data_IF_697152726550
#
_entry.id   IF_697152726550
#
_cell.length_a   1.000
_cell.length_b   1.000
_cell.length_c   1.000
_cell.angle_alpha   90.00
_cell.angle_beta   90.00
_cell.angle_gamma   90.00
#
_symmetry.space_group_name_H-M   'P 1'
#
loop_
_entity.id
_entity.type
_entity.pdbx_description
1 polymer ?
#
# COMPACT_ATOMS: atom_id res chain seq x y z
N UNK A 1 1.95 5.39 18.87
CA UNK A 1 1.35 5.90 18.45
C UNK A 1 1.79 6.03 17.28
N UNK A 2 2.44 5.70 16.05
CA UNK A 2 3.08 6.46 14.95
C UNK A 2 2.91 4.98 14.21
N UNK A 3 2.39 3.45 14.77
CA UNK A 3 1.96 2.89 14.55
C UNK A 3 0.11 2.72 14.19
N UNK A 4 -0.32 3.65 14.42
CA UNK A 4 -1.58 3.79 14.39
C UNK A 4 -1.90 4.70 13.29
N UNK A 5 -1.11 5.72 13.00
CA UNK A 5 -1.09 6.60 12.29
C UNK A 5 -0.78 5.99 10.59
N UNK A 6 0.22 5.12 10.75
CA UNK A 6 0.85 4.24 9.40
C UNK A 6 -0.30 3.32 8.92
N UNK A 7 -1.08 2.91 9.92
CA UNK A 7 -2.63 1.53 9.87
C UNK A 7 -3.24 2.45 9.54
N UNK A 8 -3.94 3.52 9.62
CA UNK A 8 -4.49 4.54 9.73
C UNK A 8 -4.51 4.65 7.65
N UNK A 9 -3.27 4.86 7.35
CA UNK A 9 -3.05 5.57 5.75
C UNK A 9 -3.00 4.60 4.98
N UNK A 10 -2.61 3.17 5.77
CA UNK A 10 -2.58 1.66 5.14
C UNK A 10 -4.06 1.20 4.76
N UNK A 11 -4.84 1.47 5.75
CA UNK A 11 -6.32 0.94 6.12
C UNK A 11 -6.48 -0.94 5.86
N UNK A 12 -5.55 -1.62 6.86
CA UNK A 12 -5.70 -2.88 7.09
C UNK A 12 -5.91 -3.06 7.98
N UNK A 13 -7.11 -4.08 8.57
CA UNK A 13 -8.22 -5.12 9.64
C UNK A 13 -7.30 -6.00 10.24
N UNK A 14 -6.25 -6.30 10.00
CA UNK A 14 -5.68 -7.27 10.21
C UNK A 14 -4.18 -6.99 10.95
N UNK A 15 -3.56 -7.83 12.23
CA UNK A 15 -2.50 -7.34 12.97
C UNK A 15 -1.31 -7.64 11.97
N UNK A 16 -0.03 -7.25 12.29
CA UNK A 16 0.87 -7.47 11.33
C UNK A 16 1.60 -8.63 12.07
N UNK A 17 3.06 -9.83 11.08
CA UNK A 17 3.75 -10.53 11.81
C UNK A 17 4.96 -9.52 12.13
N UNK A 18 5.73 -10.08 13.30
CA UNK A 18 6.57 -9.54 13.76
C UNK A 18 7.82 -8.96 13.37
N UNK A 19 7.80 -10.09 12.54
CA UNK A 19 9.35 -10.20 11.20
C UNK A 19 9.62 -8.67 10.01
N UNK A 20 8.02 -8.23 10.18
CA UNK A 20 8.22 -6.63 9.27
C UNK A 20 8.59 -5.50 9.93
N UNK A 21 8.10 -5.65 11.46
CA UNK A 21 8.91 -4.48 12.72
C UNK A 21 9.97 -4.92 12.59
N UNK A 22 10.46 -6.19 12.89
CA UNK A 22 11.93 -6.46 13.09
C UNK A 22 12.58 -5.82 12.02
N UNK A 23 12.28 -6.20 10.81
CA UNK A 23 13.50 -5.49 9.46
C UNK A 23 13.22 -3.74 9.25
N UNK A 24 12.44 -3.35 9.69
CA UNK A 24 12.37 -1.91 9.55
C UNK A 24 13.01 -1.05 10.49
N UNK A 25 13.36 -1.98 12.00
CA UNK A 25 13.97 -1.66 13.22
C UNK A 25 15.56 -2.24 13.18
N UNK A 26 15.73 -3.00 12.26
CA UNK A 26 17.10 -3.49 11.33
C UNK A 26 17.76 -2.68 10.50
N UNK A 27 16.65 -2.41 9.49
CA UNK A 27 16.88 -1.51 8.39
C UNK A 27 17.63 -0.34 9.05
N UNK A 28 16.68 0.66 9.74
CA UNK A 28 17.09 1.81 11.07
C UNK A 28 18.12 1.69 11.91
N UNK A 29 18.73 0.68 12.41
CA UNK A 29 19.69 -0.15 13.50
C UNK A 29 21.18 0.04 12.33
N UNK A 30 20.98 -0.71 11.36
CA UNK A 30 22.24 -1.01 10.19
C UNK A 30 22.50 0.35 9.21
N UNK A 31 21.03 0.63 8.61
CA UNK A 31 21.61 1.79 7.34
C UNK A 31 22.07 2.77 8.61
N UNK A 32 20.92 3.41 9.18
CA UNK A 32 21.73 4.29 10.23
C UNK A 32 23.22 4.93 10.06
N UNK A 33 23.90 3.49 10.98
CA UNK A 33 25.11 4.06 10.89
C UNK A 33 26.21 3.80 10.00
N UNK A 34 25.40 3.23 9.11
CA UNK A 34 26.11 2.83 7.24
C UNK A 34 26.27 4.10 6.61
N UNK A 35 25.04 4.60 6.72
CA UNK A 35 24.96 5.81 5.99
C UNK A 35 25.75 7.13 6.82
N UNK A 36 26.02 7.14 7.86
CA UNK A 36 26.28 7.94 8.72
C UNK A 36 27.97 7.57 9.07
N UNK A 37 28.28 7.10 9.00
CA UNK A 37 29.27 6.23 8.41
C UNK A 37 30.28 6.80 6.65
N UNK A 38 29.36 6.58 6.01
CA UNK A 38 29.39 6.78 4.55
C UNK A 38 29.58 8.66 4.40
N UNK A 39 28.86 9.59 4.83
CA UNK A 39 28.00 10.70 5.33
C UNK A 39 29.50 11.68 5.66
N UNK A 40 30.39 10.78 6.85
CA UNK A 40 31.70 11.14 7.46
C UNK A 40 32.42 10.79 6.12
N UNK A 41 32.97 10.00 6.08
CA UNK A 41 33.76 9.71 5.19
C UNK A 41 33.84 10.54 3.67
N UNK A 42 32.73 10.98 3.22
CA UNK A 42 32.35 11.81 2.17
C UNK A 42 32.92 12.89 2.57
N UNK A 43 32.32 13.74 3.64
CA UNK A 43 32.57 14.94 4.07
C UNK A 43 34.25 15.04 4.82
N UNK A 44 35.14 13.90 5.30
CA UNK A 44 36.45 13.74 5.63
C UNK A 44 37.03 13.91 4.44
N UNK A 45 36.56 13.31 3.29
CA UNK A 45 37.31 13.03 2.02
C UNK A 45 37.39 14.72 0.96
N UNK A 46 35.47 15.22 1.59
CA UNK A 46 35.55 16.72 0.71
C UNK A 46 36.73 17.85 1.30
N UNK A 47 36.69 17.46 2.77
CA UNK A 47 37.44 18.59 3.48
C UNK A 47 39.03 18.07 3.02
N UNK A 48 39.14 16.76 2.75
CA UNK A 48 40.78 16.32 2.33
C UNK A 48 40.92 17.05 1.33
N UNK A 49 40.48 16.28 0.37
CA UNK A 49 40.51 17.31 -1.59
C UNK A 49 40.47 18.59 -0.96
N UNK A 50 39.86 19.83 -0.40
CA UNK A 50 39.88 20.89 -0.67
C UNK A 50 41.17 21.46 0.07
N UNK A 51 41.96 20.56 1.12
CA UNK A 51 42.90 20.70 1.73
C UNK A 51 44.49 20.13 0.67
N UNK A 52 43.90 19.21 -0.71
CA UNK A 52 44.86 19.61 -1.18
C UNK A 52 45.84 18.31 -1.19
N UNK A 53 45.00 17.26 0.21
CA UNK A 53 46.17 16.18 0.44
C UNK A 53 45.71 14.80 -0.23
N UNK A 54 44.37 14.54 -1.22
CA UNK A 54 44.16 13.86 -1.97
C UNK A 54 44.28 13.77 -3.47
N UNK A 55 44.89 13.39 -4.58
CA UNK A 55 44.94 13.64 -6.04
C UNK A 55 43.19 13.49 -6.37
N UNK A 56 43.08 14.64 -7.03
CA UNK A 56 41.57 14.98 -7.58
C UNK A 56 41.49 13.49 -8.44
N UNK A 57 40.14 13.10 -8.20
CA UNK A 57 39.63 11.61 -8.84
C UNK A 57 38.95 12.58 -9.80
N UNK A 58 39.38 11.60 -11.12
CA UNK A 58 39.22 12.02 -12.10
C UNK A 58 37.34 12.26 -12.42
N UNK A 59 36.79 13.56 -12.97
CA UNK A 59 35.14 13.68 -12.66
C UNK A 59 34.42 12.62 -13.01
N UNK A 60 34.36 11.95 -14.28
CA UNK A 60 33.87 11.05 -14.71
C UNK A 60 33.44 9.52 -13.10
N UNK A 61 34.41 9.06 -12.62
CA UNK A 61 34.12 8.35 -11.42
C UNK A 61 33.51 8.51 -10.33
N UNK A 62 33.64 9.97 -9.81
CA UNK A 62 32.37 10.87 -8.99
C UNK A 62 31.27 10.61 -9.83
N UNK A 63 31.03 11.12 -10.96
CA UNK A 63 29.78 10.73 -11.33
C UNK A 63 29.12 9.62 -11.51
N UNK A 64 29.84 8.27 -12.13
CA UNK A 64 29.29 6.64 -12.15
C UNK A 64 28.90 6.64 -10.77
N UNK A 65 30.06 7.29 -9.41
CA UNK A 65 29.74 6.69 -8.14
C UNK A 65 28.04 7.15 -7.84
N UNK A 66 28.19 8.29 -8.33
CA UNK A 66 26.71 9.35 -7.91
C UNK A 66 25.12 8.17 -8.13
N UNK A 67 25.66 8.01 -9.37
CA UNK A 67 24.83 7.79 -10.47
C UNK A 67 24.07 6.07 -9.56
N UNK A 68 25.07 5.26 -9.23
CA UNK A 68 25.46 4.14 -8.80
C UNK A 68 24.99 4.03 -7.51
N UNK A 69 24.95 5.14 -6.62
CA UNK A 69 24.44 5.04 -5.13
C UNK A 69 22.86 6.00 -5.47
N UNK A 70 22.42 6.33 -6.23
CA UNK A 70 20.96 6.72 -6.73
C UNK A 70 20.18 5.85 -7.05
N UNK A 71 20.88 4.91 -7.77
CA UNK A 71 20.19 3.13 -8.52
C UNK A 71 19.94 2.64 -7.35
N UNK A 72 20.94 2.14 -6.56
CA UNK A 72 21.01 1.61 -5.89
C UNK A 72 19.61 1.88 -4.70
N UNK A 73 19.61 2.94 -4.18
CA UNK A 73 18.80 3.92 -3.71
C UNK A 73 17.40 3.49 -4.00
N UNK A 74 17.01 3.71 -5.38
CA UNK A 74 16.04 3.77 -5.72
C UNK A 74 15.74 2.05 -5.84
N UNK A 75 15.88 1.45 -6.49
CA UNK A 75 15.87 -0.22 -6.33
C UNK A 75 15.73 -0.72 -5.11
N UNK A 76 16.44 -0.39 -4.23
CA UNK A 76 16.78 -1.25 -2.88
C UNK A 76 15.01 -0.43 -2.22
N UNK A 77 14.94 0.73 -2.51
CA UNK A 77 13.35 0.85 -2.08
C UNK A 77 12.49 0.87 -2.57
N UNK A 78 12.87 0.34 -3.64
CA UNK A 78 11.11 -0.01 -4.44
C UNK A 78 11.34 -1.43 -4.62
N UNK A 79 12.52 -2.08 -4.04
CA UNK A 79 12.40 -4.14 -3.56
C UNK A 79 11.92 -3.63 -1.85
N UNK A 80 12.05 -2.62 -1.24
CA UNK A 80 11.37 -2.63 -0.32
C UNK A 80 10.18 -2.46 -0.03
N UNK A 81 9.61 -1.78 -1.02
CA UNK A 81 7.88 -1.25 -0.99
C UNK A 81 6.89 -2.85 -2.12
N UNK A 82 7.80 -3.26 -2.33
CA UNK A 82 7.67 -4.64 -2.89
C UNK A 82 7.12 -5.89 -2.30
N UNK A 83 8.12 -6.19 -1.47
CA UNK A 83 8.90 -7.13 -0.68
C UNK A 83 8.26 -7.17 0.67
N UNK A 84 8.43 -5.95 0.85
CA UNK A 84 7.66 -5.83 2.32
C UNK A 84 6.47 -6.18 2.93
N UNK A 85 5.58 -5.35 1.99
CA UNK A 85 3.91 -5.02 2.62
C UNK A 85 3.56 -6.28 2.21
N UNK A 86 2.48 -7.15 3.33
CA UNK A 86 1.16 -8.40 2.58
C UNK A 86 0.19 -7.96 1.65
N UNK A 87 0.88 -6.93 0.95
CA UNK A 87 -0.53 -6.24 -0.17
C UNK A 87 0.49 -6.82 -1.93
N UNK A 88 -0.06 -7.54 -3.05
CA UNK A 88 0.22 -7.20 -3.65
C UNK A 88 0.57 -5.79 -4.83
N UNK A 89 2.00 -5.54 -4.32
CA UNK A 89 2.03 -3.56 -5.17
C UNK A 89 3.19 -4.49 -6.27
N UNK A 90 2.79 -3.88 -7.44
CA UNK A 90 3.29 -3.99 -9.09
C UNK A 90 4.62 -3.30 -8.86
N UNK A 91 5.53 -3.82 -9.47
CA UNK A 91 7.07 -3.27 -9.72
C UNK A 91 7.05 -1.99 -9.97
N UNK A 92 5.86 -2.02 -10.96
CA UNK A 92 6.30 -0.20 -11.37
C UNK A 92 5.82 1.18 -10.75
N UNK A 93 4.88 0.39 -10.00
CA UNK A 93 4.39 1.51 -8.38
C UNK A 93 5.73 1.50 -7.67
N UNK A 94 6.26 0.28 -7.22
CA UNK A 94 7.24 0.26 -6.46
C UNK A 94 8.50 0.86 -6.66
N UNK A 95 8.94 0.83 -8.73
CA UNK A 95 9.75 1.88 -8.33
C UNK A 95 9.41 3.25 -8.63
N UNK A 96 8.22 3.89 -8.87
CA UNK A 96 8.01 4.84 -8.92
C UNK A 96 8.05 5.56 -7.24
N UNK A 97 7.30 4.54 -6.54
CA UNK A 97 8.03 5.24 -4.78
C UNK A 97 9.19 5.00 -4.81
N UNK A 98 9.95 4.20 -5.37
CA UNK A 98 11.36 4.27 -4.56
C UNK A 98 12.19 5.28 -5.73
N UNK A 99 11.95 5.80 -6.65
CA UNK A 99 12.57 7.15 -7.34
C UNK A 99 12.48 8.47 -6.43
N UNK A 100 11.13 8.14 -5.96
CA UNK A 100 10.83 9.65 -5.36
C UNK A 100 11.34 9.35 -4.20
N UNK A 101 11.74 8.23 -3.40
CA UNK A 101 13.28 8.29 -2.29
C UNK A 101 14.35 8.78 -2.67
N UNK A 102 14.77 8.07 -3.74
CA UNK A 102 15.85 8.36 -3.93
C UNK A 102 16.17 9.98 -4.25
N UNK A 103 15.49 10.54 -5.24
CA UNK A 103 15.54 12.57 -6.02
C UNK A 103 15.05 13.04 -4.12
N UNK A 104 14.27 12.52 -3.57
CA UNK A 104 14.12 12.76 -1.73
C UNK A 104 15.40 13.33 -0.59
N UNK A 105 15.91 12.16 -1.16
CA UNK A 105 17.21 11.91 -0.12
C UNK A 105 18.12 12.58 -1.28
N UNK A 106 18.53 12.95 -2.65
CA UNK A 106 19.38 13.73 -3.04
C UNK A 106 19.05 14.94 -2.61
N UNK A 107 18.07 15.75 -2.75
CA UNK A 107 17.69 17.22 -2.22
C UNK A 107 18.06 17.41 -0.47
N UNK A 108 17.44 16.05 0.01
CA UNK A 108 18.08 16.55 1.35
C UNK A 108 19.30 16.73 1.38
N UNK A 109 19.93 15.75 0.99
CA UNK A 109 21.62 15.92 1.03
C UNK A 109 22.04 17.35 0.91
N UNK A 110 21.75 17.69 -0.13
CA UNK A 110 22.20 19.48 -0.67
C UNK A 110 21.24 20.38 0.37
N UNK A 111 19.82 20.18 0.76
CA UNK A 111 19.45 20.94 1.70
C UNK A 111 20.70 21.42 2.82
N UNK A 112 20.67 20.07 3.47
CA UNK A 112 21.89 19.73 4.53
C UNK A 112 23.21 20.56 4.45
N UNK A 113 23.86 20.03 3.15
CA UNK A 113 24.90 21.09 3.33
C UNK A 113 25.12 22.22 2.83
N UNK A 114 23.73 22.71 2.50
CA UNK A 114 23.68 24.04 2.08
C UNK A 114 23.93 24.60 3.80
N UNK A 115 22.85 24.29 4.40
CA UNK A 115 22.64 24.77 5.79
C UNK A 115 23.96 24.53 6.76
N UNK A 116 24.55 23.44 6.56
CA UNK A 116 25.80 23.40 7.50
C UNK A 116 26.96 24.23 6.83
N UNK A 117 26.75 24.91 5.75
CA UNK A 117 27.68 25.86 5.37
C UNK A 117 27.38 27.34 5.89
N UNK A 118 25.92 27.37 6.08
CA UNK A 118 25.26 28.52 6.30
C UNK A 118 25.11 28.88 8.04
N UNK A 119 25.62 27.85 8.77
CA UNK A 119 25.56 27.62 10.41
C UNK A 119 26.60 27.94 10.97
N UNK A 120 27.85 27.95 10.24
CA UNK A 120 28.83 27.70 11.13
C UNK A 120 29.12 28.05 12.61
N UNK A 121 28.46 28.96 12.67
CA UNK A 121 28.90 29.82 14.09
C UNK A 121 28.08 28.90 15.02
N UNK A 122 26.53 27.94 15.14
CA UNK A 122 26.57 27.07 16.13
C UNK A 122 27.10 26.11 16.60
N UNK A 123 28.33 25.36 15.45
CA UNK A 123 29.50 24.18 15.81
C UNK A 123 30.35 25.20 16.39
N UNK A 124 30.77 26.26 16.34
CA UNK A 124 31.75 26.92 17.24
C UNK A 124 31.23 27.06 18.75
N UNK A 125 29.93 27.26 19.06
CA UNK A 125 29.82 27.28 20.63
C UNK A 125 29.48 26.58 20.85
N UNK A 126 28.61 25.06 20.27
CA UNK A 126 28.59 23.68 20.90
C UNK A 126 29.06 22.75 20.79
N UNK A 127 30.02 22.50 19.84
CA UNK A 127 30.94 22.18 19.41
C UNK A 127 30.24 20.51 18.84
N UNK A 128 31.10 19.83 19.52
CA UNK A 128 30.11 18.32 19.36
C UNK A 128 28.72 17.74 19.54
N UNK A 129 28.32 19.30 20.49
CA UNK A 129 26.66 18.42 20.78
C UNK A 129 25.69 19.07 19.75
N UNK A 130 26.18 19.98 18.83
CA UNK A 130 25.41 20.78 17.69
C UNK A 130 25.20 19.22 16.61
N UNK A 131 26.17 18.41 16.62
CA UNK A 131 25.73 17.12 15.31
C UNK A 131 24.42 16.14 15.77
N UNK A 132 24.31 16.16 17.16
CA UNK A 132 22.87 15.44 17.81
C UNK A 132 21.61 16.11 17.44
N UNK A 133 21.39 16.85 17.76
CA UNK A 133 19.95 17.74 17.00
C UNK A 133 20.24 17.63 15.32
N UNK A 134 21.37 17.97 14.81
CA UNK A 134 21.43 17.97 13.30
C UNK A 134 21.24 16.40 12.40
N UNK A 135 21.37 15.50 13.57
CA UNK A 135 21.26 14.42 13.10
C UNK A 135 20.11 13.91 13.54
N UNK A 136 19.26 14.22 14.43
CA UNK A 136 18.29 13.71 14.41
C UNK A 136 16.93 14.64 13.41
N UNK A 137 17.22 15.36 12.88
CA UNK A 137 16.44 16.29 11.79
C UNK A 137 16.76 15.70 10.57
N UNK A 138 17.75 15.11 10.45
CA UNK A 138 18.01 14.55 9.33
C UNK A 138 17.26 12.99 9.20
N UNK A 139 17.55 12.00 10.38
CA UNK A 139 17.22 11.06 10.72
C UNK A 139 15.37 11.28 10.20
N UNK A 140 15.10 12.12 10.91
CA UNK A 140 13.45 12.49 10.81
C UNK A 140 13.23 13.23 9.36
N UNK A 141 14.15 14.28 8.37
CA UNK A 141 13.42 14.22 6.92
C UNK A 141 13.17 12.88 6.21
N UNK A 142 14.73 12.11 6.72
CA UNK A 142 14.74 10.70 5.44
C UNK A 142 13.44 9.79 5.83
N UNK A 143 13.20 9.61 7.36
CA UNK A 143 11.46 8.82 7.36
C UNK A 143 10.37 9.46 6.97
N UNK A 144 10.29 10.52 6.66
CA UNK A 144 9.32 11.37 6.17
C UNK A 144 9.38 11.21 4.44
N UNK A 145 10.57 11.34 4.22
CA UNK A 145 10.74 11.28 2.88
C UNK A 145 9.93 9.56 2.03
N UNK A 146 10.74 8.51 3.41
CA UNK A 146 10.71 7.37 3.02
C UNK A 146 9.09 6.88 2.97
N UNK A 147 8.17 7.02 3.84
CA UNK A 147 6.80 7.58 4.87
C UNK A 147 6.27 7.78 3.31
N UNK A 148 6.47 8.67 2.53
CA UNK A 148 6.27 9.98 1.91
C UNK A 148 5.90 8.82 0.28
N UNK A 149 6.95 8.34 0.01
CA UNK A 149 7.65 7.57 -1.00
C UNK A 149 6.70 6.05 -1.11
N UNK A 150 6.31 5.75 0.06
CA UNK A 150 5.69 4.07 0.19
C UNK A 150 3.79 4.52 0.20
N UNK A 151 3.53 5.66 0.11
CA UNK A 151 1.94 6.11 -0.02
C UNK A 151 2.44 6.09 -1.26
N UNK A 152 3.24 6.88 -2.08
CA UNK A 152 3.22 7.04 -3.61
C UNK A 152 2.94 5.38 -4.39
N UNK A 153 3.99 4.45 -3.75
CA UNK A 153 3.67 2.99 -4.02
C UNK A 153 2.39 2.45 -3.82
N UNK A 154 2.18 2.58 -2.85
CA UNK A 154 0.69 2.23 -2.51
C UNK A 154 -0.55 2.77 -3.04
N UNK A 155 -0.49 4.54 -3.41
CA UNK A 155 -1.58 4.75 -3.82
C UNK A 155 -1.64 5.40 -5.53
N UNK A 156 -0.63 4.55 -6.10
CA UNK A 156 -0.63 4.46 -8.05
C UNK A 156 -1.49 3.56 -8.23
N UNK A 157 -1.67 2.45 -7.83
CA UNK A 157 -2.90 1.64 -8.59
C UNK A 157 -4.01 1.81 -8.34
N UNK A 158 -4.43 2.78 -7.49
CA UNK A 158 -6.48 3.39 -6.76
C UNK A 158 -6.29 4.21 -7.58
N UNK A 159 -5.04 5.40 -7.91
CA UNK A 159 -5.33 6.67 -9.10
C UNK A 159 -5.35 6.07 -10.13
N UNK A 160 -5.13 5.07 -10.80
CA UNK A 160 -5.35 4.58 -12.05
C UNK A 160 -7.02 4.10 -12.16
N UNK A 161 -7.52 3.27 -11.32
CA UNK A 161 -8.92 2.94 -11.25
C UNK A 161 -9.50 4.45 -11.08
N UNK A 162 -10.09 4.57 -12.44
CA UNK A 162 -11.28 5.55 -12.28
C UNK A 162 -12.48 5.52 -12.01
N UNK A 163 -12.43 5.18 -10.30
CA UNK A 163 -13.65 4.24 -9.95
C UNK A 163 -14.40 5.31 -9.08
N UNK A 164 -15.67 5.19 -9.22
CA UNK A 164 -16.23 6.34 -8.77
C UNK A 164 -16.90 5.89 -7.45
N UNK A 165 -16.49 6.33 -6.69
CA UNK A 165 -17.31 6.04 -4.97
C UNK A 165 -19.01 5.82 -5.17
N UNK A 166 -19.31 4.55 -4.93
CA UNK A 166 -20.66 4.67 -5.18
C UNK A 166 -21.57 5.25 -3.75
N UNK A 167 -22.82 6.84 -4.34
CA UNK A 167 -23.73 6.97 -3.28
C UNK A 167 -23.85 6.06 -1.65
N UNK A 168 -23.61 6.32 -0.51
CA UNK A 168 -24.01 5.46 0.52
C UNK A 168 -25.73 5.27 0.66
N UNK A 169 -26.67 4.96 -0.01
CA UNK A 169 -28.04 5.16 -0.21
C UNK A 169 -28.01 3.88 0.60
N UNK A 170 -29.60 3.80 1.11
CA UNK A 170 -30.14 2.42 1.70
C UNK A 170 -30.36 1.91 0.51
N UNK A 171 -29.49 0.36 0.74
CA UNK A 171 -29.55 -0.69 -0.12
C UNK A 171 -28.47 -0.82 -1.23
N UNK A 172 -27.28 -0.03 -1.43
CA UNK A 172 -26.36 0.03 -2.09
C UNK A 172 -25.32 -1.07 -1.72
N UNK A 173 -25.24 -1.51 -1.33
CA UNK A 173 -24.41 -2.69 -0.19
C UNK A 173 -24.98 -3.57 -1.08
N UNK A 174 -26.47 -4.46 -0.93
CA UNK A 174 -27.34 -5.23 -1.53
C UNK A 174 -26.95 -5.15 -3.45
N UNK A 175 -26.91 -3.78 -3.52
CA UNK A 175 -27.04 -3.85 -5.10
C UNK A 175 -25.43 -4.05 -5.36
N UNK A 176 -24.70 -3.84 -5.05
CA UNK A 176 -23.09 -4.22 -5.30
C UNK A 176 -22.95 -5.46 -4.67
N UNK A 177 -23.28 -6.31 -3.86
CA UNK A 177 -23.60 -7.48 -3.76
C UNK A 177 -24.18 -8.40 -5.03
N UNK A 178 -25.41 -8.14 -5.78
CA UNK A 178 -25.84 -8.54 -6.99
C UNK A 178 -24.77 -8.14 -7.93
N UNK A 179 -24.44 -7.44 -8.34
CA UNK A 179 -23.65 -6.85 -9.03
C UNK A 179 -22.57 -8.36 -8.85
N UNK A 180 -21.70 -7.87 -7.73
CA UNK A 180 -20.59 -8.92 -7.66
C UNK A 180 -20.67 -10.42 -7.71
N UNK A 181 -22.16 -11.13 -7.65
CA UNK A 181 -22.35 -12.31 -7.77
C UNK A 181 -22.32 -12.88 -9.26
N UNK A 182 -23.64 -11.47 -9.71
CA UNK A 182 -23.11 -11.66 -11.71
C UNK A 182 -21.87 -11.90 -12.10
N UNK A 183 -20.47 -11.10 -11.83
CA UNK A 183 -19.65 -10.50 -11.99
C UNK A 183 -19.04 -11.70 -11.95
N UNK A 184 -18.97 -12.82 -10.78
CA UNK A 184 -18.00 -13.97 -10.48
C UNK A 184 -19.20 -15.02 -10.83
N UNK A 185 -20.31 -15.26 -11.34
CA UNK A 185 -21.22 -16.02 -12.44
C UNK A 185 -21.15 -16.23 -13.75
N UNK A 186 -20.55 -15.45 -14.40
CA UNK A 186 -19.63 -14.79 -15.52
C UNK A 186 -18.65 -15.26 -15.59
N UNK A 187 -17.43 -14.77 -14.64
CA UNK A 187 -16.19 -15.55 -14.44
C UNK A 187 -16.14 -16.68 -14.30
N UNK A 188 -16.97 -17.72 -13.52
CA UNK A 188 -16.89 -19.09 -13.64
C UNK A 188 -16.59 -19.62 -15.09
N UNK A 189 -17.55 -19.24 -15.82
CA UNK A 189 -17.11 -19.84 -17.21
C UNK A 189 -15.98 -19.22 -17.93
N UNK A 190 -15.34 -18.71 -17.62
CA UNK A 190 -13.79 -18.03 -18.39
C UNK A 190 -12.54 -19.49 -17.96
N UNK A 191 -11.90 -19.22 -18.20
CA UNK A 191 -10.50 -20.37 -17.73
C UNK A 191 -10.17 -20.25 -16.27
N UNK A 192 -10.08 -18.87 -16.09
CA UNK A 192 -9.65 -18.77 -14.67
C UNK A 192 -10.73 -18.78 -13.31
N UNK A 193 -11.99 -19.26 -13.93
CA UNK A 193 -13.40 -19.28 -13.24
C UNK A 193 -13.59 -18.61 -11.78
N UNK A 194 -12.78 -17.35 -11.86
CA UNK A 194 -12.77 -16.43 -10.89
C UNK A 194 -12.41 -15.24 -10.86
N UNK A 195 -12.20 -14.36 -10.35
CA UNK A 195 -11.89 -12.39 -10.59
C UNK A 195 -11.34 -12.17 -9.25
N UNK A 196 -9.92 -10.99 -9.63
CA UNK A 196 -9.59 -10.56 -8.09
C UNK A 196 -10.37 -9.19 -7.83
N UNK A 197 -10.02 -8.94 -6.72
CA UNK A 197 -10.89 -7.90 -5.87
C UNK A 197 -10.59 -6.29 -7.11
N UNK A 198 -9.10 -6.73 -7.48
CA UNK A 198 -8.79 -5.24 -8.69
C UNK A 198 -9.84 -5.77 -9.66
N UNK A 199 -10.19 -6.74 -10.33
CA UNK A 199 -10.77 -7.08 -12.01
C UNK A 199 -12.51 -6.61 -11.35
N UNK A 200 -12.95 -7.35 -10.22
CA UNK A 200 -14.23 -6.96 -9.92
C UNK A 200 -14.54 -5.47 -10.04
N UNK A 201 -13.22 -4.66 -9.48
CA UNK A 201 -13.82 -3.21 -9.20
C UNK A 201 -13.20 -2.82 -10.42
N UNK A 202 -12.54 -2.91 -11.11
CA UNK A 202 -12.73 -2.59 -12.88
C UNK A 202 -13.69 -2.55 -13.50
N UNK A 203 -14.30 -4.05 -13.52
CA UNK A 203 -15.71 -4.22 -14.15
C UNK A 203 -16.63 -3.53 -13.52
N UNK A 204 -17.05 -3.34 -12.37
CA UNK A 204 -17.72 -2.59 -11.58
C UNK A 204 -17.71 -1.35 -11.67
N UNK A 205 -16.63 -0.96 -11.87
CA UNK A 205 -15.78 0.37 -11.84
C UNK A 205 -16.77 1.33 -10.33
N UNK A 206 -16.42 0.38 -9.31
CA UNK A 206 -16.36 0.85 -8.13
C UNK A 206 -15.15 0.40 -6.41
N UNK A 207 -14.98 1.33 -6.08
CA UNK A 207 -13.91 1.31 -5.02
C UNK A 207 -13.63 0.03 -4.43
N UNK A 208 -12.22 -0.65 -4.63
CA UNK A 208 -12.24 -1.87 -3.83
C UNK A 208 -12.50 -1.88 -2.04
N UNK A 209 -12.41 -0.83 -1.69
CA UNK A 209 -12.35 -0.48 -0.40
C UNK A 209 -14.45 -0.76 -0.06
N UNK A 210 -14.74 -0.77 -1.03
CA UNK A 210 -16.62 -1.21 -0.87
C UNK A 210 -17.08 -2.21 -1.12
N UNK A 211 -15.97 -3.13 -2.40
CA UNK A 211 -15.84 -4.27 -2.82
C UNK A 211 -15.68 -5.88 -2.00
N UNK A 212 -14.47 -5.29 -1.19
CA UNK A 212 -13.99 -5.99 -0.23
C UNK A 212 -14.74 -6.67 1.20
N UNK A 213 -15.73 -5.69 1.65
CA UNK A 213 -15.89 -5.77 3.06
C UNK A 213 -17.58 -7.05 2.35
N UNK A 214 -18.15 -7.05 0.96
CA UNK A 214 -18.79 -7.15 1.08
C UNK A 214 -18.12 -9.15 0.35
N UNK A 215 -17.09 -9.37 -0.34
CA UNK A 215 -16.66 -10.16 -0.91
C UNK A 215 -16.80 -11.30 0.75
N UNK A 216 -15.93 -10.51 1.83
CA UNK A 216 -16.01 -11.20 2.83
C UNK A 216 -17.17 -11.28 3.76
N UNK A 217 -17.87 -10.65 3.37
CA UNK A 217 -19.61 -11.42 4.00
C UNK A 217 -20.29 -12.40 2.76
N UNK A 218 -19.96 -12.05 1.27
CA UNK A 218 -20.33 -13.79 0.79
C UNK A 218 -19.46 -14.42 1.10
N UNK A 219 -18.28 -14.84 1.41
CA UNK A 219 -17.48 -15.68 1.85
C UNK A 219 -17.63 -16.29 3.29
N UNK A 220 -18.50 -15.20 4.03
CA UNK A 220 -18.81 -16.06 5.30
C UNK A 220 -20.00 -16.76 5.38
N UNK A 221 -21.07 -16.53 4.42
CA UNK A 221 -21.97 -17.63 4.19
C UNK A 221 -21.46 -18.88 3.11
N UNK A 222 -20.50 -18.91 2.84
CA UNK A 222 -19.36 -20.21 1.96
C UNK A 222 -20.04 -19.78 0.34
N UNK A 223 -20.67 -18.40 -0.18
CA UNK A 223 -20.97 -18.46 -1.55
C UNK A 223 -20.28 -18.36 -2.50
N UNK A 224 -18.45 -17.51 -1.78
CA UNK A 224 -17.66 -17.27 -2.55
C UNK A 224 -16.47 -17.62 -1.80
N UNK A 225 -15.96 -18.49 -2.35
CA UNK A 225 -14.37 -19.11 -1.86
C UNK A 225 -13.14 -17.94 -2.09
N UNK A 226 -11.81 -17.76 -1.89
CA UNK A 226 -10.69 -16.66 -1.60
C UNK A 226 -9.99 -18.08 -2.16
N UNK A 227 -9.07 -18.12 -3.20
CA UNK A 227 -8.10 -18.89 -3.68
C UNK A 227 -6.70 -17.63 -3.61
N UNK A 228 -6.15 -18.16 -2.67
CA UNK A 228 -4.67 -17.41 -2.54
C UNK A 228 -3.62 -18.15 -3.36
N UNK A 229 -3.41 -17.63 -4.66
CA UNK A 229 -2.55 -17.76 -5.53
C UNK A 229 -1.28 -16.89 -5.40
N UNK A 230 -0.20 -17.41 -6.37
CA UNK A 230 1.17 -16.59 -6.39
C UNK A 230 1.10 -15.38 -7.08
N UNK A 231 0.08 -14.45 -7.15
CA UNK A 231 -0.09 -13.03 -7.28
C UNK A 231 -1.24 -12.75 -6.88
N UNK A 232 -2.27 -11.88 -7.53
CA UNK A 232 -3.96 -11.31 -6.57
C UNK A 232 -4.51 -12.31 -6.27
N UNK A 233 -5.13 -12.38 -4.86
CA UNK A 233 -5.98 -13.31 -4.63
C UNK A 233 -7.32 -13.29 -5.05
N UNK A 234 -7.81 -14.49 -5.73
CA UNK A 234 -8.95 -14.87 -6.68
C UNK A 234 -9.84 -15.03 -5.78
N UNK A 235 -10.97 -14.71 -6.28
CA UNK A 235 -12.65 -14.43 -5.45
C UNK A 235 -13.53 -15.48 -6.64
N UNK A 236 -14.18 -16.98 -5.97
CA UNK A 236 -14.66 -17.68 -6.82
C UNK A 236 -15.79 -18.13 -6.47
N UNK A 237 -16.60 -18.33 -7.59
CA UNK A 237 -18.09 -18.65 -7.02
C UNK A 237 -18.28 -20.25 -6.54
N UNK A 238 -18.51 -20.08 -5.44
CA UNK A 238 -18.70 -21.51 -4.74
C UNK A 238 -20.09 -22.40 -4.94
N UNK A 239 -21.24 -21.41 -4.68
CA UNK A 239 -22.50 -22.17 -4.83
C UNK A 239 -23.10 -22.06 -6.76
N UNK A 240 -24.25 -22.41 -6.28
CA UNK A 240 -24.90 -22.82 -7.90
C UNK A 240 -26.00 -21.98 -7.44
N UNK A 241 -26.55 -20.95 -8.59
CA UNK A 241 -27.03 -20.28 -8.41
C UNK A 241 -28.74 -20.46 -8.31
N UNK A 242 -28.96 -21.35 -9.26
CA UNK A 242 -30.16 -22.49 -9.68
C UNK A 242 -30.91 -23.09 -8.50
N UNK A 243 -29.96 -23.30 -7.40
CA UNK A 243 -29.87 -23.87 -6.35
C UNK A 243 -29.87 -23.48 -5.63
N UNK A 244 -29.48 -22.36 -4.72
CA UNK A 244 -29.03 -21.77 -3.88
C UNK A 244 -30.51 -20.71 -3.71
N UNK A 245 -30.80 -20.39 -2.25
CA UNK A 245 -31.85 -19.55 -2.15
C UNK A 245 -31.02 -18.20 -1.64
N UNK A 246 -31.77 -17.28 -1.62
CA UNK A 246 -31.52 -16.24 -2.03
C UNK A 246 -31.31 -15.46 -0.62
N UNK A 247 -32.03 -15.90 0.41
CA UNK A 247 -32.73 -15.94 2.31
C UNK A 247 -30.95 -15.05 2.77
N UNK A 248 -30.02 -15.98 3.06
CA UNK A 248 -28.84 -15.56 3.81
C UNK A 248 -28.55 -14.37 3.11
N UNK A 249 -28.18 -13.61 1.83
CA UNK A 249 -27.61 -13.05 1.11
C UNK A 249 -28.82 -11.40 1.66
N UNK A 250 -30.55 -11.70 1.53
CA UNK A 250 -31.17 -10.86 1.84
C UNK A 250 -30.89 -10.31 2.90
N UNK A 251 -31.04 -11.25 4.41
CA UNK A 251 -30.87 -11.35 5.93
C UNK A 251 -29.35 -10.22 6.26
N UNK A 252 -28.63 -10.57 5.38
CA UNK A 252 -27.15 -10.21 5.53
C UNK A 252 -27.24 -8.53 5.30
N UNK A 253 -27.69 -8.24 3.73
CA UNK A 253 -27.30 -7.25 3.25
C UNK A 253 -28.52 -6.35 2.97
N UNK A 254 -29.73 -6.54 3.20
CA UNK A 254 -30.96 -6.03 2.99
C UNK A 254 -31.42 -5.64 3.66
N UNK A 255 -32.25 -6.50 4.54
CA UNK A 255 -33.40 -6.62 5.83
C UNK A 255 -33.43 -7.32 6.65
N UNK A 256 -33.04 -7.45 7.92
CA UNK A 256 -32.88 -8.52 8.70
C UNK A 256 -34.60 -9.09 9.15
N UNK A 257 -34.71 -10.40 8.97
CA UNK A 257 -36.01 -10.84 9.23
C UNK A 257 -36.51 -10.78 10.96
N UNK A 258 -36.74 -9.59 11.22
CA UNK A 258 -37.65 -8.96 12.49
C UNK A 258 -38.95 -9.34 12.62
N UNK A 259 -39.60 -9.34 13.98
CA UNK A 259 -41.09 -9.02 14.22
C UNK A 259 -41.68 -7.98 13.13
N UNK A 260 -41.14 -7.07 13.21
CA UNK A 260 -41.49 -5.82 12.52
C UNK A 260 -41.91 -5.87 10.87
N UNK A 261 -40.73 -6.42 10.12
CA UNK A 261 -40.31 -7.05 8.86
C UNK A 261 -41.03 -8.10 8.26
N UNK A 262 -41.41 -9.84 8.75
CA UNK A 262 -41.46 -10.75 8.79
C UNK A 262 -42.89 -10.92 8.24
N UNK A 263 -43.87 -9.87 7.68
CA UNK A 263 -44.66 -9.61 7.04
C UNK A 263 -44.32 -9.26 5.71
N UNK A 264 -43.39 -8.54 5.48
CA UNK A 264 -43.15 -8.09 4.34
C UNK A 264 -42.32 -9.31 3.64
N UNK A 265 -41.40 -10.04 4.37
CA UNK A 265 -40.51 -10.95 3.94
C UNK A 265 -41.35 -11.63 3.18
N UNK A 266 -42.72 -12.35 4.22
CA UNK A 266 -43.31 -13.56 3.67
C UNK A 266 -44.06 -12.72 2.48
N UNK A 267 -44.58 -11.66 2.16
CA UNK A 267 -45.25 -11.28 0.93
C UNK A 267 -44.44 -11.22 -0.04
N UNK A 268 -42.94 -10.28 0.20
CA UNK A 268 -42.02 -10.74 -1.05
C UNK A 268 -41.66 -11.94 -1.35
N UNK A 269 -42.02 -12.67 -0.64
CA UNK A 269 -41.23 -14.54 -1.03
C UNK A 269 -39.99 -14.83 -0.81
N UNK A 270 -39.45 -13.66 -0.35
CA UNK A 270 -37.76 -14.22 -0.01
C UNK A 270 -37.14 -15.49 0.23
N UNK A 271 -38.28 -16.20 0.72
CA UNK A 271 -37.93 -17.72 1.62
C UNK A 271 -37.78 -18.63 0.23
N UNK A 272 -38.38 -17.63 -0.69
CA UNK A 272 -38.74 -19.48 -2.12
C UNK A 272 -37.62 -18.65 -3.46
N UNK A 273 -36.93 -17.53 -2.81
CA UNK A 273 -36.48 -16.85 -4.52
C UNK A 273 -34.76 -17.07 -4.40
N UNK A 274 -34.63 -17.44 -6.09
CA UNK A 274 -33.53 -18.29 -5.87
C UNK A 274 -32.49 -17.34 -6.03
N UNK A 275 -30.59 -17.45 -6.09
CA UNK A 275 -29.59 -16.33 -6.49
C UNK A 275 -30.03 -15.96 -7.55
N UNK A 276 -30.48 -17.12 -8.68
CA UNK A 276 -30.50 -17.40 -10.26
C UNK A 276 -31.72 -15.70 -10.25
N UNK A 277 -32.24 -16.15 -9.74
CA UNK A 277 -33.49 -14.97 -10.14
C UNK A 277 -33.17 -13.74 -9.73
N UNK A 278 -32.41 -13.21 -9.19
CA UNK A 278 -31.52 -11.99 -8.85
C UNK A 278 -30.35 -11.54 -9.21
N UNK A 279 -29.74 -12.71 -9.81
CA UNK A 279 -28.53 -11.87 -10.97
C UNK A 279 -29.06 -12.04 -12.24
N UNK A 280 -30.25 -13.00 -12.74
CA UNK A 280 -30.62 -12.82 -14.03
C UNK A 280 -31.15 -12.01 -14.70
N UNK A 281 -30.68 -10.30 -15.84
CA UNK A 281 -31.99 -9.99 -15.76
C UNK A 281 -32.94 -10.21 -17.06
#
# INVERSE_FOLDING_TARGET
TIDRTLNAIWRVRTPRPIAQRVLVYWAAVTLGPLLLGLSLSITSYAISASQGLVGSMPGGVSFLLDTLEFALLATGMAGLFHYVPNTHVRWRHALAGGLFVAVGFEVAKRVLGWYLRQVPTYAVVYGAFATVPIFLVWIYFGWVIVLLGAVIAAYAPSLQMRVVRRPDVPGSRFQLAIAILRALANARTRAGHGLSVEDVSQQLRTDPLQVEPILDALVAIDWVGRLDESGSARHVLLCDPASTKARPMLSLLLIDPTPASAIFWRRARFDEMTLREMIEE
#
